data_IF_031999045211
#
_entry.id   IF_031999045211
#
_cell.length_a   1.000
_cell.length_b   1.000
_cell.length_c   1.000
_cell.angle_alpha   90.00
_cell.angle_beta   90.00
_cell.angle_gamma   90.00
#
_symmetry.space_group_name_H-M   'P 1'
#
loop_
_entity.id
_entity.type
_entity.pdbx_description
1 polymer ?
#
# COMPACT_ATOMS: atom_id res chain seq x y z
N UNK A 1 51.98 -30.63 16.07
CA UNK A 1 52.53 -28.93 15.37
C UNK A 1 52.54 -29.14 13.65
N UNK A 2 51.41 -28.24 13.47
CA UNK A 2 50.48 -27.44 13.99
C UNK A 2 49.22 -27.22 13.13
N UNK A 3 47.99 -26.89 13.33
CA UNK A 3 46.75 -26.74 12.56
C UNK A 3 47.00 -25.27 11.89
N UNK A 4 46.43 -24.82 10.46
CA UNK A 4 45.90 -24.11 9.95
C UNK A 4 44.71 -23.68 9.03
N UNK A 5 44.04 -23.90 9.03
CA UNK A 5 42.68 -22.83 9.46
C UNK A 5 42.43 -21.76 7.87
N UNK A 6 41.56 -22.33 7.22
CA UNK A 6 40.27 -21.13 6.60
C UNK A 6 40.88 -20.08 6.99
N UNK A 7 40.71 -19.14 5.84
CA UNK A 7 40.56 -18.09 5.12
C UNK A 7 39.24 -18.13 4.51
N UNK A 8 37.89 -18.06 4.56
CA UNK A 8 36.67 -17.57 4.37
C UNK A 8 36.79 -16.21 3.66
N UNK A 9 35.77 -16.81 2.16
CA UNK A 9 35.45 -15.21 1.32
C UNK A 9 34.45 -14.89 1.91
N UNK A 10 34.95 -13.96 2.41
CA UNK A 10 34.12 -12.91 3.35
C UNK A 10 34.02 -11.67 2.04
N UNK A 11 33.44 -11.64 1.13
CA UNK A 11 33.11 -10.69 0.39
C UNK A 11 32.35 -9.32 1.08
N UNK A 12 32.75 -8.18 1.09
CA UNK A 12 32.01 -6.74 1.69
C UNK A 12 30.31 -7.18 1.87
N UNK A 13 30.19 -7.53 3.30
CA UNK A 13 28.41 -7.16 3.34
C UNK A 13 28.12 -6.00 3.23
N UNK A 14 27.75 -5.37 1.56
CA UNK A 14 27.03 -4.18 1.39
C UNK A 14 25.77 -4.61 1.84
N UNK A 15 25.32 -4.34 3.08
CA UNK A 15 23.89 -4.05 3.79
C UNK A 15 23.49 -3.08 2.66
N UNK A 16 23.12 -3.25 1.33
CA UNK A 16 22.05 -2.73 1.01
C UNK A 16 20.92 -2.08 1.35
N UNK A 17 20.71 -0.69 1.78
CA UNK A 17 19.76 -0.32 2.36
C UNK A 17 18.17 -0.38 1.71
N UNK A 18 17.67 -1.90 2.54
CA UNK A 18 16.61 -2.31 2.18
C UNK A 18 15.25 -1.30 2.20
N UNK A 19 15.51 0.12 2.65
CA UNK A 19 14.71 0.99 3.24
C UNK A 19 14.11 1.56 1.88
N UNK A 20 14.87 1.69 0.82
CA UNK A 20 14.09 2.77 -0.58
C UNK A 20 12.53 2.23 -1.10
N UNK A 21 12.32 1.21 -0.86
CA UNK A 21 10.77 0.76 -1.59
C UNK A 21 9.73 0.90 -0.29
N UNK A 22 10.12 0.91 0.62
CA UNK A 22 9.05 1.32 2.08
C UNK A 22 8.94 2.71 1.87
N UNK A 23 9.94 3.90 2.20
CA UNK A 23 9.94 4.89 2.51
C UNK A 23 9.65 5.53 0.92
N UNK A 24 9.63 5.02 -0.63
CA UNK A 24 8.98 5.19 -1.65
C UNK A 24 7.25 4.90 -1.40
N UNK A 25 7.47 3.75 -0.83
CA UNK A 25 5.52 3.93 -0.24
C UNK A 25 5.17 4.60 0.74
N UNK A 26 5.66 5.22 1.82
CA UNK A 26 5.28 5.91 3.08
C UNK A 26 4.89 7.39 1.92
N UNK A 27 5.80 8.23 1.44
CA UNK A 27 6.21 9.01 0.55
C UNK A 27 4.48 9.09 -0.52
N UNK A 28 4.51 8.40 -1.14
CA UNK A 28 3.27 7.94 -1.77
C UNK A 28 2.54 8.19 -1.46
N UNK A 29 2.24 7.45 -0.22
CA UNK A 29 0.82 7.86 0.69
C UNK A 29 0.72 8.94 1.25
N UNK A 30 1.54 9.84 1.61
CA UNK A 30 1.78 11.24 2.06
C UNK A 30 1.50 11.85 0.69
N UNK A 31 1.87 11.95 -0.15
CA UNK A 31 1.28 12.81 -1.52
C UNK A 31 -0.29 12.10 -1.88
N UNK A 32 -0.37 11.17 -1.73
CA UNK A 32 -1.80 10.99 -1.89
C UNK A 32 -2.69 11.75 -0.85
N UNK A 33 -2.37 11.76 0.44
CA UNK A 33 -3.17 12.59 1.51
C UNK A 33 -3.23 14.13 0.81
N UNK A 34 -1.74 15.00 0.48
CA UNK A 34 -1.81 16.04 -0.48
C UNK A 34 -3.05 16.04 -1.65
N UNK A 35 -3.14 14.87 -2.35
CA UNK A 35 -3.86 14.95 -3.49
C UNK A 35 -4.93 15.30 -3.07
N UNK A 36 -5.53 14.33 -1.63
CA UNK A 36 -7.38 13.79 -1.60
C UNK A 36 -7.75 14.99 -1.10
N UNK A 37 -6.75 15.83 -0.25
CA UNK A 37 -7.07 17.41 0.30
C UNK A 37 -7.03 18.26 -1.04
N UNK A 38 -6.65 18.32 -1.67
CA UNK A 38 -6.07 19.25 -2.94
C UNK A 38 -7.50 19.11 -4.21
N UNK A 39 -8.11 18.21 -3.61
CA UNK A 39 -9.35 17.59 -4.83
C UNK A 39 -10.37 17.98 -4.27
N UNK A 40 -10.75 17.90 -2.85
CA UNK A 40 -11.38 18.47 -1.85
C UNK A 40 -11.63 20.37 -1.55
N UNK A 41 -10.41 20.87 -1.71
CA UNK A 41 -10.55 21.87 -2.05
C UNK A 41 -10.46 22.80 -3.66
N UNK A 42 -10.46 22.03 -4.54
CA UNK A 42 -11.05 22.06 -5.93
C UNK A 42 -12.54 22.54 -6.25
N UNK A 43 -13.09 21.71 -5.41
CA UNK A 43 -14.43 22.25 -5.29
C UNK A 43 -14.78 21.91 -6.81
N UNK A 44 -14.78 20.16 -7.47
CA UNK A 44 -14.60 19.26 -8.53
C UNK A 44 -14.18 20.10 -9.48
N UNK A 45 -12.81 20.32 -9.47
CA UNK A 45 -11.87 21.29 -10.42
C UNK A 45 -12.17 22.62 -10.65
N UNK A 46 -12.89 23.33 -10.19
CA UNK A 46 -13.40 24.84 -10.48
C UNK A 46 -12.46 25.51 -10.01
N UNK A 47 -11.37 25.55 -8.82
CA UNK A 47 -10.37 26.27 -8.26
C UNK A 47 -9.39 26.02 -9.04
N UNK A 48 -8.94 26.70 -10.05
CA UNK A 48 -7.74 26.34 -11.13
C UNK A 48 -6.07 26.22 -10.13
N UNK A 49 -6.59 27.01 -9.15
CA UNK A 49 -4.95 26.89 -8.17
C UNK A 49 -4.88 25.56 -7.43
N UNK A 50 -6.27 24.87 -6.78
CA UNK A 50 -6.14 23.79 -6.38
C UNK A 50 -6.30 22.41 -7.11
N UNK A 51 -6.81 22.58 -7.96
CA UNK A 51 -6.81 21.64 -9.48
C UNK A 51 -5.50 21.26 -9.52
N UNK A 52 -4.18 22.48 -9.66
CA UNK A 52 -2.74 22.29 -10.85
C UNK A 52 -2.34 21.67 -9.47
N UNK A 53 -2.54 21.60 -8.15
CA UNK A 53 -2.07 21.07 -6.90
C UNK A 53 -2.01 20.00 -7.33
N UNK A 54 -3.27 19.21 -7.06
CA UNK A 54 -4.00 18.06 -6.98
C UNK A 54 -3.20 17.22 -8.19
N UNK A 55 -3.37 17.89 -9.43
CA UNK A 55 -2.43 16.70 -10.71
C UNK A 55 -1.37 16.89 -10.04
N UNK A 56 -0.27 17.62 -9.78
CA UNK A 56 1.01 17.57 -9.18
C UNK A 56 1.30 16.53 -8.44
N UNK A 57 0.56 16.53 -7.10
CA UNK A 57 0.30 15.44 -5.94
C UNK A 57 0.16 14.09 -6.70
N UNK A 58 -1.12 13.86 -7.85
CA UNK A 58 -2.09 13.01 -7.81
C UNK A 58 -0.23 12.18 -8.92
N UNK A 59 0.39 13.13 -9.84
CA UNK A 59 1.69 12.32 -10.46
C UNK A 59 2.66 12.43 -9.94
N UNK A 60 3.28 12.85 -8.34
CA UNK A 60 3.88 12.50 -7.27
C UNK A 60 3.56 10.75 -6.84
N UNK A 61 2.36 10.94 -6.27
CA UNK A 61 1.45 9.37 -5.37
C UNK A 61 1.55 8.24 -6.24
N UNK A 62 1.79 8.23 -7.74
CA UNK A 62 1.86 7.23 -8.66
C UNK A 62 3.28 6.83 -9.10
N UNK A 63 4.27 8.26 -8.93
CA UNK A 63 5.18 7.72 -9.22
C UNK A 63 6.30 7.06 -8.61
N UNK A 64 5.80 7.52 -6.99
CA UNK A 64 6.47 6.94 -5.84
C UNK A 64 5.71 5.65 -5.58
N UNK A 65 4.06 5.44 -5.53
CA UNK A 65 3.94 4.25 -5.48
C UNK A 65 4.20 2.95 -6.53
N UNK A 66 4.30 3.31 -7.96
CA UNK A 66 5.37 2.70 -8.77
C UNK A 66 6.63 2.32 -8.78
N UNK A 67 7.59 3.14 -8.12
CA UNK A 67 8.69 2.83 -7.28
C UNK A 67 8.55 2.21 -6.58
N UNK A 68 7.94 1.97 -5.62
CA UNK A 68 7.25 0.80 -4.45
C UNK A 68 7.13 -0.63 -5.22
N UNK A 69 6.41 -0.49 -5.80
CA UNK A 69 5.45 -1.85 -6.78
C UNK A 69 6.68 -2.37 -7.23
N UNK A 70 7.72 -2.03 -7.80
CA UNK A 70 9.09 -2.51 -8.45
C UNK A 70 9.60 -3.57 -7.36
N UNK A 71 9.30 -3.64 -6.03
CA UNK A 71 10.23 -4.20 -4.90
C UNK A 71 8.96 -5.02 -4.00
N UNK A 72 7.95 -4.53 -3.89
CA UNK A 72 6.61 -4.65 -3.01
C UNK A 72 5.74 -5.36 -4.24
N UNK A 73 4.82 -6.70 -3.37
CA UNK A 73 3.86 -7.24 -3.67
C UNK A 73 2.74 -6.08 -4.37
N UNK A 74 2.11 -6.23 -5.59
CA UNK A 74 1.21 -5.21 -5.89
C UNK A 74 -0.38 -5.14 -4.59
N UNK A 75 -0.48 -6.17 -4.03
CA UNK A 75 -1.31 -6.16 -3.68
C UNK A 75 -1.65 -5.37 -2.21
N UNK A 76 0.20 -5.62 -1.49
CA UNK A 76 0.24 -5.14 -0.60
C UNK A 76 0.91 -3.76 -0.74
N UNK A 77 0.92 -2.98 -1.52
CA UNK A 77 1.67 -1.69 -2.12
C UNK A 77 0.54 -0.66 -2.12
N UNK A 78 -0.76 -1.55 -2.69
CA UNK A 78 -1.86 -1.03 -2.95
C UNK A 78 -2.79 -0.57 -1.39
N UNK A 79 -2.76 -1.72 -1.23
CA UNK A 79 -3.74 -1.88 0.34
C UNK A 79 -3.07 -0.33 1.10
N UNK A 80 -1.46 -0.68 1.51
CA UNK A 80 -0.68 0.27 2.76
C UNK A 80 -1.53 1.83 2.16
N UNK A 81 -0.92 1.99 0.56
CA UNK A 81 -1.24 3.47 -0.21
C UNK A 81 -2.34 4.05 0.27
N UNK A 82 -3.74 3.21 -0.30
CA UNK A 82 -4.82 3.84 0.16
C UNK A 82 -5.24 3.81 1.79
N UNK A 83 -4.69 2.62 2.50
CA UNK A 83 -5.04 3.02 4.24
C UNK A 83 -4.14 4.03 4.47
N UNK A 84 -3.23 4.72 3.91
CA UNK A 84 -2.43 5.99 4.18
C UNK A 84 -3.81 7.00 3.32
N UNK A 85 -4.06 7.04 2.39
CA UNK A 85 -5.20 8.11 1.89
C UNK A 85 -6.04 8.56 2.68
N UNK A 86 -6.73 7.31 2.44
CA UNK A 86 -7.78 7.37 3.41
C UNK A 86 -7.83 7.50 4.93
N UNK A 87 -6.71 7.33 5.58
CA UNK A 87 -6.76 8.22 6.98
C UNK A 87 -6.34 9.35 7.17
N UNK A 88 -5.48 9.71 6.31
CA UNK A 88 -4.99 11.29 6.44
C UNK A 88 -6.26 11.79 5.55
N UNK A 89 -6.73 11.44 5.04
CA UNK A 89 -7.83 12.48 4.17
C UNK A 89 -9.01 12.56 5.43
N UNK A 90 -9.24 11.68 6.02
CA UNK A 90 -10.16 11.50 7.35
C UNK A 90 -9.56 12.23 8.56
N UNK A 91 -8.53 12.12 8.72
CA UNK A 91 -7.83 13.35 9.73
C UNK A 91 -7.83 15.23 9.31
N UNK A 92 -7.12 15.45 8.08
CA UNK A 92 -6.89 16.38 7.93
C UNK A 92 -8.16 16.79 6.90
N UNK A 93 -8.98 16.15 6.46
CA UNK A 93 -10.07 17.07 5.78
C UNK A 93 -11.04 18.31 6.76
N UNK A 94 -10.91 17.53 7.65
CA UNK A 94 -12.02 18.16 9.23
C UNK A 94 -10.85 19.45 9.30
N UNK A 95 -9.61 19.24 9.53
CA UNK A 95 -8.48 20.21 9.53
C UNK A 95 -8.71 21.42 8.43
N UNK A 96 -8.46 21.01 7.46
CA UNK A 96 -8.50 22.00 6.67
C UNK A 96 -10.03 22.51 5.62
N UNK A 97 -11.11 22.01 5.81
CA UNK A 97 -12.09 22.36 5.38
C UNK A 97 -13.10 22.78 6.30
N UNK A 98 -12.69 23.14 7.32
CA UNK A 98 -13.71 23.00 8.60
C UNK A 98 -15.29 22.15 8.61
N UNK A 99 -14.80 20.86 7.84
CA UNK A 99 -16.07 20.23 8.15
C UNK A 99 -15.94 19.55 9.47
N UNK A 100 -17.16 19.69 9.65
CA UNK A 100 -17.50 18.72 11.26
C UNK A 100 -17.50 16.89 10.60
N UNK A 101 -16.44 16.41 11.23
CA UNK A 101 -16.46 15.34 11.87
C UNK A 101 -17.28 14.73 12.48
N UNK A 102 -18.74 14.30 12.16
CA UNK A 102 -19.62 13.73 12.68
C UNK A 102 -19.14 12.48 13.97
N UNK A 103 -19.62 12.17 14.46
CA UNK A 103 -19.11 10.33 14.86
C UNK A 103 -20.06 9.28 14.50
N UNK A 104 -20.80 9.88 13.41
CA UNK A 104 -21.38 8.61 12.61
C UNK A 104 -20.09 8.67 11.24
N UNK A 105 -20.36 10.15 10.46
CA UNK A 105 -18.92 9.78 9.92
C UNK A 105 -17.53 9.30 10.23
N UNK A 106 -17.33 9.34 11.09
CA UNK A 106 -15.94 8.44 12.03
C UNK A 106 -16.23 7.30 11.98
N UNK A 107 -17.11 6.40 12.37
CA UNK A 107 -17.91 5.27 12.21
C UNK A 107 -17.91 4.47 11.08
N UNK A 108 -18.79 5.22 9.90
CA UNK A 108 -18.51 4.75 8.99
C UNK A 108 -17.69 4.72 8.13
N UNK A 109 -16.27 5.45 7.98
CA UNK A 109 -14.88 5.88 7.55
C UNK A 109 -13.99 4.27 8.19
N UNK A 110 -14.39 4.34 9.50
CA UNK A 110 -13.84 3.15 10.23
C UNK A 110 -14.36 1.18 9.66
N UNK A 111 -15.73 1.51 9.31
CA UNK A 111 -16.21 0.44 8.27
C UNK A 111 -15.69 0.24 6.96
N UNK A 112 -15.04 1.60 6.28
CA UNK A 112 -14.71 1.50 5.00
C UNK A 112 -12.88 1.17 4.75
N UNK A 113 -12.29 1.41 5.83
CA UNK A 113 -11.13 1.10 6.23
C UNK A 113 -11.04 -0.04 6.78
N UNK A 114 -12.04 -1.12 7.61
CA UNK A 114 -12.30 -2.47 8.07
C UNK A 114 -12.70 -3.14 6.60
N UNK A 115 -12.90 -2.68 5.93
CA UNK A 115 -13.26 -3.18 4.37
C UNK A 115 -12.47 -3.05 3.48
N UNK A 116 -11.48 -2.28 3.32
CA UNK A 116 -10.09 -2.52 2.48
C UNK A 116 -8.99 -3.62 3.33
N UNK A 117 -8.96 -3.24 4.36
CA UNK A 117 -8.22 -4.19 5.56
C UNK A 117 -8.70 -5.41 4.91
N UNK A 118 -9.96 -5.98 5.40
CA UNK A 118 -10.53 -7.20 5.01
C UNK A 118 -10.08 -7.82 3.61
N UNK A 119 -10.53 -6.86 3.08
CA UNK A 119 -9.87 -7.02 1.21
C UNK A 119 -8.75 -7.84 1.07
N UNK A 120 -7.65 -6.97 1.73
CA UNK A 120 -6.11 -7.38 1.53
C UNK A 120 -5.77 -8.92 1.96
N UNK A 121 -6.81 -8.75 3.15
CA UNK A 121 -6.31 -10.29 4.04
C UNK A 121 -6.98 -11.16 2.83
N UNK A 122 -8.20 -11.06 2.38
CA UNK A 122 -8.80 -11.83 1.64
C UNK A 122 -7.99 -12.74 0.25
N UNK A 123 -7.08 -11.53 -0.30
CA UNK A 123 -6.17 -11.75 -1.32
C UNK A 123 -5.20 -12.23 -0.68
N UNK A 124 -5.02 -12.80 -0.06
CA UNK A 124 -3.50 -13.02 0.64
C UNK A 124 -3.73 -14.87 0.29
N UNK A 125 -2.41 -15.54 -0.67
CA UNK A 125 -2.35 -16.14 -1.34
C UNK A 125 -2.28 -17.90 -0.40
N UNK A 126 -2.77 -17.43 0.60
CA UNK A 126 -3.34 -19.04 1.49
C UNK A 126 -4.25 -19.87 0.96
N UNK A 127 -4.99 -19.73 0.39
CA UNK A 127 -6.11 -19.88 -0.19
C UNK A 127 -5.58 -20.96 -1.65
N UNK A 128 -4.70 -20.29 -1.85
CA UNK A 128 -4.84 -20.73 -3.50
C UNK A 128 -4.39 -22.53 -3.67
N UNK A 129 -3.16 -22.51 -2.52
CA UNK A 129 -2.55 -23.79 -1.96
C UNK A 129 -3.68 -24.82 -1.28
N UNK A 130 -4.53 -24.44 -0.78
CA UNK A 130 -5.54 -25.31 -0.16
C UNK A 130 -6.53 -25.84 -1.24
N UNK A 131 -6.54 -25.36 -2.12
CA UNK A 131 -7.89 -25.66 -3.11
C UNK A 131 -6.85 -26.71 -4.40
N UNK A 132 -5.60 -26.76 -4.59
CA UNK A 132 -5.06 -27.08 -5.12
C UNK A 132 -4.48 -28.79 -4.47
N UNK A 133 -4.21 -28.70 -2.80
CA UNK A 133 -4.23 -29.81 -2.42
C UNK A 133 -5.32 -30.56 -2.18
N UNK A 134 -6.60 -29.85 -1.88
CA UNK A 134 -7.54 -30.51 -1.87
C UNK A 134 -8.37 -31.17 -2.95
N UNK A 135 -7.93 -30.61 -4.20
CA UNK A 135 -8.38 -31.06 -6.14
C UNK A 135 -7.34 -32.29 -6.13
N UNK A 136 -6.38 -32.58 -5.60
CA UNK A 136 -5.01 -33.47 -6.35
C UNK A 136 -5.82 -35.05 -5.33
N UNK A 137 -6.27 -34.24 -4.42
CA UNK A 137 -6.89 -35.63 -3.23
C UNK A 137 -8.36 -36.07 -3.68
N UNK A 138 -9.00 -36.01 -4.58
CA UNK A 138 -10.31 -36.10 -5.09
C UNK A 138 -10.10 -36.76 -6.39
N UNK A 139 -9.73 -37.41 -6.75
CA UNK A 139 -10.22 -38.65 -7.59
C UNK A 139 -10.17 -38.30 -9.43
N UNK A 140 -10.13 -39.44 -10.74
CA UNK A 140 -10.44 -40.62 -9.87
C UNK A 140 -9.58 -42.25 -10.53
N UNK A 141 -9.49 -42.79 -9.27
CA UNK A 141 -9.54 -44.33 -9.60
C UNK A 141 -10.63 -44.65 -11.43
N UNK A 142 -9.68 -45.52 -12.36
CA UNK A 142 -10.39 -46.51 -12.81
C UNK A 142 -10.30 -45.20 -14.88
N UNK A 143 -9.24 -46.18 -15.19
CA UNK A 143 -10.17 -46.32 -16.57
C UNK A 143 -8.86 -47.39 -17.07
N UNK A 144 -9.21 -48.66 -17.35
CA UNK A 144 -8.27 -49.63 -18.09
C UNK A 144 -7.29 -50.16 -18.37
#
# INVERSE_FOLDING_TARGET
MTTTATHDITAPDTTEKRAGPWLALLLAGGFEVGYALSVNGSEGFTNLTWSLIAIVFFLFTLFFLSVALKKIDVGIGYAVWAGIGAVGAALLGPVFFDETLTLVKGFWLAVIIGGVIWLKLADSPKLEAKNSDGQAAAGPEQHK
#
